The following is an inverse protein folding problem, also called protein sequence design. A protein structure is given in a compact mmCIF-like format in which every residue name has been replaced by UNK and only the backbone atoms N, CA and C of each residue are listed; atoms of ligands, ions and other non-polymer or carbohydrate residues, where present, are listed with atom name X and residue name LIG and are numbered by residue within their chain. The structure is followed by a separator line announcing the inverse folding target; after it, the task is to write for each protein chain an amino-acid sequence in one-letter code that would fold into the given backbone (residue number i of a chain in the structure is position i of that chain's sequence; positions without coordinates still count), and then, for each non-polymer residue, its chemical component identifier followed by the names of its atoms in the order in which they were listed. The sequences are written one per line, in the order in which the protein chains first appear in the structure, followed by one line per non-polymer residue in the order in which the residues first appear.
data_IF_679801745305
#
_entry.id   IF_679801745305
#
_cell.length_a   1.000
_cell.length_b   1.000
_cell.length_c   1.000
_cell.angle_alpha   90.00
_cell.angle_beta   90.00
_cell.angle_gamma   90.00
#
_symmetry.space_group_name_H-M   'P 1'
#
loop_
_entity.id
_entity.type
_entity.pdbx_description
1 polymer ?
#
# COMPACT_ATOMS: atom_id res chain seq x y z
N UNK A 1 -19.33 8.06 -0.31
CA UNK A 1 -18.02 6.88 -0.02
C UNK A 1 -18.21 5.43 0.06
N UNK A 2 -16.88 4.88 0.50
CA UNK A 2 -16.76 3.44 0.13
C UNK A 2 -15.74 3.17 1.21
N UNK A 3 -15.60 1.84 1.43
CA UNK A 3 -15.16 0.72 3.00
C UNK A 3 -14.09 0.13 1.88
N UNK A 4 -13.20 -0.38 2.11
CA UNK A 4 -12.25 -0.84 1.51
C UNK A 4 -11.26 -1.43 2.21
N UNK A 5 -10.35 -2.91 2.03
CA UNK A 5 -9.79 -3.58 2.83
C UNK A 5 -8.63 -2.30 2.76
N UNK A 6 -7.66 -2.93 4.30
CA UNK A 6 -6.89 -1.54 4.62
C UNK A 6 -5.33 -2.40 3.66
N UNK A 7 -5.19 -3.59 3.30
CA UNK A 7 -4.20 -4.21 2.37
C UNK A 7 -4.25 -3.80 0.87
N UNK A 8 -5.46 -3.40 0.40
CA UNK A 8 -5.58 -3.04 -0.74
C UNK A 8 -4.58 -1.60 -0.96
N UNK A 9 -4.49 -0.92 -0.16
CA UNK A 9 -3.62 0.38 -0.13
C UNK A 9 -2.33 -0.07 -1.35
N UNK A 10 -1.71 -0.69 -0.81
CA UNK A 10 0.07 -1.16 -1.17
C UNK A 10 0.40 -2.57 -1.86
N UNK A 11 -0.62 -2.84 -1.65
CA UNK A 11 -0.73 -4.41 -2.48
C UNK A 11 -1.83 -5.02 -3.92
N UNK A 12 -1.02 -4.61 -4.95
CA UNK A 12 -0.97 -4.75 -6.36
C UNK A 12 -2.11 -6.00 -6.44
N UNK A 13 -1.76 -7.29 -5.86
CA UNK A 13 -2.12 -8.92 -5.83
C UNK A 13 -3.18 -8.50 -4.44
N UNK A 14 -3.65 -7.85 -3.43
CA UNK A 14 -4.98 -7.68 -2.84
C UNK A 14 -5.89 -7.07 -3.55
N UNK A 15 -5.35 -6.27 -3.90
CA UNK A 15 -6.87 -5.18 -5.08
C UNK A 15 -6.80 -5.86 -6.06
N UNK A 16 -6.54 -7.26 -6.59
CA UNK A 16 -7.03 -7.99 -7.58
C UNK A 16 -7.75 -8.89 -7.62
N UNK A 17 -7.70 -9.30 -6.29
CA UNK A 17 -8.16 -10.71 -5.14
C UNK A 17 -9.92 -10.12 -5.06
N UNK A 18 -9.28 -8.65 -4.57
CA UNK A 18 -11.09 -8.61 -3.60
C UNK A 18 -11.83 -7.08 -4.93
N UNK A 19 -10.97 -7.09 -5.99
CA UNK A 19 -11.82 -5.98 -6.86
C UNK A 19 -12.03 -4.64 -6.55
N UNK A 20 -10.88 -4.30 -5.61
CA UNK A 20 -10.99 -3.03 -4.70
C UNK A 20 -9.28 -2.07 -5.56
N UNK A 21 -9.34 -0.92 -5.97
CA UNK A 21 -8.24 -0.34 -6.67
C UNK A 21 -8.39 0.82 -6.12
N UNK A 22 -7.44 1.13 -4.96
CA UNK A 22 -7.51 1.91 -4.06
C UNK A 22 -7.36 3.74 -4.78
N UNK A 23 -6.32 4.10 -5.21
CA UNK A 23 -6.22 5.15 -6.27
C UNK A 23 -7.12 5.52 -7.38
N UNK A 24 -7.84 4.52 -8.08
CA UNK A 24 -9.19 4.78 -8.80
C UNK A 24 -10.08 4.49 -8.40
N UNK A 25 -10.45 3.97 -6.98
CA UNK A 25 -11.82 4.43 -6.48
C UNK A 25 -11.80 6.30 -5.54
N UNK A 26 -10.86 6.45 -5.28
CA UNK A 26 -9.98 7.47 -4.95
C UNK A 26 -10.37 9.28 -5.72
N UNK A 27 -10.62 8.90 -6.96
CA UNK A 27 -11.25 9.70 -7.96
C UNK A 27 -12.34 9.58 -8.46
N UNK A 28 -12.95 8.62 -7.91
CA UNK A 28 -14.84 8.63 -8.10
C UNK A 28 -15.79 8.92 -6.97
N UNK A 29 -14.95 9.22 -5.80
CA UNK A 29 -15.63 8.85 -4.57
C UNK A 29 -15.24 10.29 -3.81
N UNK A 30 -16.33 11.06 -2.84
CA UNK A 30 -16.34 12.08 -2.13
C UNK A 30 -15.02 11.55 -0.45
N UNK A 31 -15.66 10.53 -0.09
CA UNK A 31 -14.56 9.61 0.48
C UNK A 31 -14.47 8.08 0.26
N UNK A 32 -13.03 8.08 1.09
CA UNK A 32 -12.76 6.34 1.09
C UNK A 32 -12.32 6.40 2.37
N UNK A 33 -12.93 5.23 2.79
CA UNK A 33 -12.16 4.62 4.36
C UNK A 33 -11.62 3.10 4.28
N UNK A 34 -10.64 3.17 4.80
CA UNK A 34 -9.69 1.89 4.69
C UNK A 34 -9.91 1.32 5.97
N UNK A 35 -9.74 -0.08 5.88
CA UNK A 35 -9.79 -0.50 7.54
C UNK A 35 -8.53 -1.18 7.99
N UNK A 36 -8.30 -0.24 8.72
CA UNK A 36 -6.86 0.14 9.04
C UNK A 36 -6.70 -0.88 10.46
N UNK A 37 -7.22 -1.85 10.82
CA UNK A 37 -7.38 -2.30 12.08
C UNK A 37 -5.46 -3.53 12.10
N UNK A 38 -5.17 -3.20 13.12
CA UNK A 38 -3.50 -3.91 13.40
C UNK A 38 -3.56 -5.19 13.48
N UNK A 39 -4.78 -6.03 14.20
CA UNK A 39 -5.27 -7.32 14.15
C UNK A 39 -5.36 -7.70 13.28
N UNK A 40 -5.58 -7.46 12.02
CA UNK A 40 -5.73 -8.09 10.43
C UNK A 40 -4.76 -8.28 9.56
N UNK A 41 -3.16 -7.18 9.80
CA UNK A 41 -1.98 -6.92 9.07
C UNK A 41 -1.21 -8.53 10.04
N UNK A 42 -0.69 -9.21 9.27
CA UNK A 42 0.10 -10.57 9.62
C UNK A 42 1.47 -9.83 9.94
N UNK A 43 2.23 -10.90 10.70
CA UNK A 43 3.34 -10.71 11.46
C UNK A 43 4.17 -10.16 10.63
N UNK A 44 5.08 -9.48 10.74
CA UNK A 44 5.94 -8.57 10.03
C UNK A 44 5.41 -7.48 8.67
N UNK A 45 4.13 -7.40 8.64
CA UNK A 45 3.43 -6.37 7.64
C UNK A 45 4.16 -4.92 8.10
N UNK A 46 4.53 -4.05 7.72
CA UNK A 46 5.53 -3.09 7.59
C UNK A 46 6.53 -3.04 8.31
N UNK A 47 7.52 -4.40 8.39
CA UNK A 47 8.67 -4.92 9.41
C UNK A 47 8.24 -5.13 10.74
N UNK A 48 6.73 -4.81 10.96
CA UNK A 48 6.44 -4.63 12.47
C UNK A 48 5.83 -6.37 12.83
N UNK A 49 6.64 -6.95 14.08
CA UNK A 49 6.74 -8.29 14.42
C UNK A 49 5.12 -8.51 14.62
N UNK A 50 4.76 -7.89 15.33
CA UNK A 50 3.46 -8.37 15.66
C UNK A 50 2.48 -6.65 15.55
N UNK A 51 2.00 -6.71 14.21
CA UNK A 51 1.37 -5.79 13.92
C UNK A 51 0.21 -4.91 15.19
N UNK A 52 -0.58 -5.86 15.91
CA UNK A 52 -1.78 -5.84 16.91
C UNK A 52 -1.06 -5.08 18.27
N UNK A 53 0.52 -5.68 18.56
CA UNK A 53 0.73 -5.03 19.22
C UNK A 53 1.80 -3.59 19.52
N UNK A 54 1.52 -3.06 17.90
CA UNK A 54 1.97 -1.68 17.94
C UNK A 54 0.98 -0.90 16.75
N UNK A 55 -0.25 -0.43 17.64
CA UNK A 55 -1.23 0.32 16.99
C UNK A 55 -0.95 1.09 16.43
N UNK A 56 0.28 2.28 17.27
CA UNK A 56 0.80 3.67 16.28
C UNK A 56 0.96 3.21 15.26
N UNK A 57 2.22 2.04 15.31
CA UNK A 57 3.29 2.30 14.20
C UNK A 57 2.44 1.36 13.10
N UNK A 58 1.70 0.63 12.97
CA UNK A 58 1.12 0.09 12.52
C UNK A 58 0.05 0.28 11.82
N UNK A 59 -0.79 1.94 11.99
CA UNK A 59 -1.73 2.67 11.43
C UNK A 59 -0.94 3.62 10.92
N UNK A 60 0.23 3.99 11.56
CA UNK A 60 0.94 5.04 10.85
C UNK A 60 1.99 4.53 9.48
N UNK A 61 2.02 3.98 9.11
CA UNK A 61 2.75 2.85 7.92
C UNK A 61 1.81 3.15 7.15
N UNK A 62 0.45 2.36 7.06
CA UNK A 62 -0.57 1.96 6.50
C UNK A 62 -1.03 3.34 6.09
N UNK A 63 -0.94 4.58 6.92
CA UNK A 63 -1.38 5.81 6.28
C UNK A 63 -0.21 6.56 5.76
N UNK A 64 0.54 6.33 5.87
CA UNK A 64 1.68 6.89 4.94
C UNK A 64 1.89 6.27 3.33
N UNK A 65 1.58 4.82 3.91
CA UNK A 65 1.76 4.20 2.14
C UNK A 65 0.37 4.76 1.61
N UNK A 66 -0.68 5.04 2.08
CA UNK A 66 -1.69 5.50 1.49
C UNK A 66 -1.35 7.32 0.59
N UNK A 67 -0.69 7.66 1.78
CA UNK A 67 0.02 9.55 1.06
C UNK A 67 0.68 9.11 -0.10
N UNK A 68 2.05 7.94 -0.23
CA UNK A 68 2.47 8.23 -1.32
C UNK A 68 1.90 7.36 -2.35
N UNK A 69 1.02 6.14 -2.43
CA UNK A 69 0.57 5.67 -3.52
C UNK A 69 -0.49 6.88 -4.06
N UNK A 70 -1.00 7.70 -3.29
CA UNK A 70 -2.20 8.53 -3.79
C UNK A 70 -1.32 10.07 -4.26
N UNK A 71 0.04 9.98 -4.01
CA UNK A 71 0.81 11.06 -4.25
C UNK A 71 1.73 10.43 -5.64
N UNK A 72 1.18 9.14 -6.28
CA UNK A 72 1.82 8.26 -6.93
C UNK A 72 3.22 8.19 -6.94
N UNK A 73 3.47 8.04 -6.19
CA UNK A 73 4.89 7.18 -5.45
C UNK A 73 4.60 5.72 -5.05
N UNK A 74 5.66 4.74 -5.37
CA UNK A 74 5.83 3.36 -4.77
C UNK A 74 5.81 3.80 -3.17
N UNK A 75 5.07 3.04 -2.71
CA UNK A 75 5.40 3.05 -0.44
C UNK A 75 6.12 2.40 -0.14
N UNK A 76 6.74 1.16 -0.88
CA UNK A 76 8.33 0.66 -0.62
C UNK A 76 9.72 1.44 -0.68
N UNK A 77 9.80 2.10 -1.75
CA UNK A 77 10.31 2.97 -1.98
C UNK A 77 10.15 4.42 -2.19
N UNK A 78 9.22 5.17 -1.69
CA UNK A 78 8.96 6.48 -1.78
C UNK A 78 9.67 6.93 -3.05
N UNK A 79 9.38 6.85 -4.66
CA UNK A 79 10.13 6.55 -5.55
C UNK A 79 8.96 7.13 -6.94
N UNK A 80 8.83 7.58 -7.39
CA UNK A 80 7.99 7.46 -8.68
C UNK A 80 7.89 5.87 -9.49
N UNK A 81 6.94 5.12 -10.01
CA UNK A 81 7.27 3.84 -10.29
C UNK A 81 7.88 4.47 -11.77
N UNK A 82 9.03 3.78 -12.09
CA UNK A 82 9.54 3.26 -13.51
C UNK A 82 8.30 2.89 -14.13
N UNK A 83 8.20 3.99 -15.21
CA UNK A 83 7.20 3.86 -16.26
C UNK A 83 7.95 2.93 -17.63
N UNK A 84 7.52 2.26 -17.31
CA UNK A 84 8.14 1.27 -18.45
C UNK A 84 7.85 1.68 -19.64
N UNK A 85 8.85 2.71 -20.43
CA UNK A 85 8.37 3.31 -21.28
C UNK A 85 7.90 2.47 -22.91
N UNK A 86 6.95 2.00 -22.92
CA UNK A 86 6.34 1.58 -23.94
C UNK A 86 6.26 2.43 -25.00
N UNK A 87 7.05 3.21 -25.79
CA UNK A 87 7.67 3.36 -26.87
C UNK A 87 8.18 2.53 -27.75
N UNK A 88 6.65 2.04 -28.30
CA UNK A 88 7.20 1.54 -29.34
C UNK A 88 5.66 1.82 -30.37
N UNK A 89 5.73 2.19 -31.01
CA UNK A 89 5.28 2.99 -32.11
C UNK A 89 4.75 1.68 -33.27
N UNK A 90 4.02 0.70 -33.31
CA UNK A 90 3.84 0.36 -34.22
C UNK A 90 1.93 0.24 -34.80
N UNK A 91 1.77 0.87 -35.41
CA UNK A 91 0.44 0.70 -35.79
C UNK A 91 0.34 -0.37 -36.94
N UNK A 92 0.17 -1.67 -36.25
CA UNK A 92 -0.15 -2.59 -37.48
C UNK A 92 -1.59 -2.96 -37.21
N UNK A 93 -2.35 -2.78 -38.69
CA UNK A 93 -3.56 -2.86 -39.44
C UNK A 93 -4.03 -4.27 -38.78
N UNK A 94 -5.77 -3.76 -38.89
CA UNK A 94 -6.94 -5.03 -38.57
C UNK A 94 -6.31 -6.15 -39.57
N UNK A 95 -6.55 -7.05 -39.43
CA UNK A 95 -6.82 -8.56 -40.26
C UNK A 95 -7.27 -9.25 -39.02
N UNK A 96 -9.01 -9.46 -39.08
CA UNK A 96 -9.80 -10.37 -38.85
C UNK A 96 -9.11 -11.84 -39.48
N UNK A 97 -8.97 -12.99 -38.91
CA UNK A 97 -9.58 -14.07 -39.61
C UNK A 97 -9.33 -15.61 -38.31
N UNK A 98 -10.56 -15.86 -38.56
CA UNK A 98 -10.94 -16.68 -37.48
C UNK A 98 -9.98 -18.58 -36.90
N UNK A 99 -10.84 -19.05 -36.32
CA UNK A 99 -10.53 -20.37 -36.24
C UNK A 99 -9.71 -21.45 -35.40
N UNK A 100 -10.47 -22.19 -34.55
CA UNK A 100 -10.22 -23.19 -34.16
C UNK A 100 -8.80 -23.62 -32.68
N UNK A 101 -10.12 -24.11 -31.94
CA UNK A 101 -9.49 -25.09 -30.75
C UNK A 101 -8.37 -25.99 -31.01
N UNK A 102 -7.22 -26.18 -30.05
CA UNK A 102 -7.23 -27.89 -30.26
C UNK A 102 -6.28 -28.06 -28.73
N UNK A 103 -6.58 -28.44 -27.81
CA UNK A 103 -6.30 -29.37 -26.85
C UNK A 103 -5.49 -30.26 -27.06
N UNK A 104 -4.51 -30.27 -25.73
CA UNK A 104 -3.52 -31.16 -25.30
C UNK A 104 -2.12 -30.43 -24.30
N UNK A 105 -2.34 -31.76 -23.57
CA UNK A 105 -1.71 -32.03 -22.53
C UNK A 105 0.20 -32.52 -22.84
N UNK A 106 0.98 -32.48 -22.12
CA UNK A 106 1.73 -33.04 -21.31
C UNK A 106 2.96 -33.06 -20.87
N UNK A 107 3.43 -33.22 -19.94
CA UNK A 107 4.28 -33.35 -18.37
C UNK A 107 5.74 -33.36 -19.02
N UNK A 108 6.59 -32.99 -18.39
CA UNK A 108 8.13 -34.08 -17.47
C UNK A 108 9.02 -33.44 -18.60
N UNK A 109 9.97 -32.84 -17.72
CA UNK A 109 11.47 -33.63 -17.36
C UNK A 109 12.81 -32.90 -18.03
N UNK A 110 13.76 -32.90 -17.04
CA UNK A 110 15.04 -33.38 -17.00
C UNK A 110 15.97 -32.59 -17.53
N UNK A 111 16.58 -31.77 -16.83
CA UNK A 111 18.05 -31.60 -16.50
C UNK A 111 19.79 -31.37 -17.19
N UNK A 112 20.29 -30.71 -16.93
CA UNK A 112 21.64 -30.55 -17.29
C UNK A 112 22.73 -29.74 -18.39
N UNK A 113 23.04 -29.16 -17.85
CA UNK A 113 25.04 -28.92 -17.45
C UNK A 113 25.56 -28.32 -18.98
N UNK A 114 26.11 -27.36 -18.30
CA UNK A 114 27.65 -27.09 -18.94
C UNK A 114 27.80 -25.77 -19.89
N UNK A 115 28.88 -24.84 -19.21
CA UNK A 115 29.83 -24.26 -19.13
C UNK A 115 30.40 -23.69 -20.65
N UNK A 116 30.95 -22.90 -20.42
CA UNK A 116 32.28 -21.85 -20.72
C UNK A 116 32.17 -21.48 -22.41
N UNK A 117 32.34 -20.01 -22.35
CA UNK A 117 33.78 -19.02 -22.05
C UNK A 117 33.55 -17.60 -23.24
N UNK A 118 34.38 -16.91 -22.69
CA UNK A 118 35.26 -15.52 -22.74
C UNK A 118 35.26 -14.75 -24.09
N UNK A 119 34.63 -13.83 -24.13
CA UNK A 119 34.93 -12.93 -25.01
C UNK A 119 34.84 -11.41 -24.69
N UNK A 120 36.13 -10.75 -24.18
CA UNK A 120 36.07 -9.56 -24.14
C UNK A 120 36.03 -8.62 -25.39
N UNK A 121 35.70 -7.27 -25.16
CA UNK A 121 35.41 -5.95 -25.51
C UNK A 121 34.95 -5.14 -25.13
N UNK A 122 36.09 -3.96 -24.43
CA UNK A 122 35.55 -3.05 -23.70
C UNK A 122 35.51 -1.73 -25.10
N UNK A 123 34.09 -1.13 -24.71
CA UNK A 123 34.11 -0.07 -25.37
C UNK A 123 33.43 0.35 -24.18
N UNK A 124 34.45 1.87 -23.91
CA UNK A 124 34.33 2.83 -22.91
C UNK A 124 32.75 3.80 -23.55
N UNK A 125 31.71 4.53 -22.71
CA UNK A 125 30.75 5.41 -22.99
C UNK A 125 30.01 5.21 -21.62
N UNK A 126 30.87 6.10 -20.39
CA UNK A 126 30.22 6.88 -19.60
C UNK A 126 29.84 7.83 -20.06
N UNK A 127 28.19 8.32 -19.22
CA UNK A 127 27.66 9.50 -19.02
C UNK A 127 26.30 9.12 -19.10
N UNK A 128 25.50 8.11 -18.87
CA UNK A 128 24.23 7.98 -18.33
C UNK A 128 23.67 7.41 -17.09
N UNK A 129 24.75 7.43 -16.17
CA UNK A 129 24.29 6.25 -14.81
C UNK A 129 24.66 7.25 -13.47
N UNK A 130 25.02 8.50 -13.69
CA UNK A 130 25.41 9.28 -12.60
C UNK A 130 23.66 9.95 -11.42
N UNK A 131 22.64 10.07 -11.91
CA UNK A 131 21.62 10.97 -11.36
C UNK A 131 20.73 9.66 -11.30
N UNK A 132 20.88 8.75 -10.80
CA UNK A 132 19.80 7.66 -10.16
C UNK A 132 19.93 7.23 -8.62
N UNK A 133 21.19 7.81 -8.05
CA UNK A 133 21.65 7.09 -6.83
C UNK A 133 21.65 7.79 -5.64
N UNK A 134 21.29 9.60 -5.59
CA UNK A 134 20.66 9.96 -4.73
C UNK A 134 19.55 10.67 -4.09
N UNK A 135 18.53 10.16 -4.56
CA UNK A 135 16.96 10.48 -3.96
C UNK A 135 17.01 9.49 -2.66
N UNK A 136 17.22 10.55 -1.36
CA UNK A 136 17.40 10.27 -0.18
C UNK A 136 15.23 9.79 -0.09
N UNK A 137 15.39 8.74 0.72
CA UNK A 137 14.04 8.24 1.22
C UNK A 137 13.17 9.24 2.09
N UNK A 138 12.25 9.66 1.31
CA UNK A 138 11.18 10.92 2.50
C UNK A 138 11.15 10.54 3.67
N UNK A 139 11.77 11.35 4.40
CA UNK A 139 11.00 11.70 5.95
C UNK A 139 9.47 11.49 6.27
N UNK A 140 9.58 11.33 7.68
CA UNK A 140 7.70 11.22 7.93
C UNK A 140 7.55 12.51 7.84
N UNK A 141 7.55 13.67 7.70
CA UNK A 141 7.28 14.98 7.85
C UNK A 141 6.79 15.45 6.19
N UNK A 142 7.74 14.54 5.46
CA UNK A 142 8.19 15.46 4.29
C UNK A 142 6.97 14.08 3.75
N UNK A 143 6.31 12.75 3.83
CA UNK A 143 4.98 11.96 3.44
C UNK A 143 3.60 12.49 3.79
N UNK A 144 3.70 13.02 5.21
CA UNK A 144 2.44 13.37 5.43
C UNK A 144 2.10 15.03 4.84
N UNK A 145 3.02 15.79 3.71
CA UNK A 145 2.98 16.62 3.19
C UNK A 145 2.34 16.47 1.83
N UNK A 146 2.43 15.44 1.42
CA UNK A 146 2.36 14.76 0.37
C UNK A 146 0.69 14.96 -0.25
N UNK A 147 0.88 15.84 -1.44
CA UNK A 147 -0.32 16.17 -2.13
C UNK A 147 -0.76 15.02 -3.58
N UNK A 148 -2.00 14.91 -2.82
CA UNK A 148 -2.31 13.38 -3.94
C UNK A 148 -2.02 13.87 -5.74
N UNK A 149 -2.41 12.91 -6.62
CA UNK A 149 -2.27 13.66 -7.77
C UNK A 149 -3.52 13.85 -8.26
N UNK A 150 -3.58 14.59 -9.55
CA UNK A 150 -4.64 15.54 -10.31
C UNK A 150 -5.60 14.12 -10.68
N UNK A 151 -6.89 14.71 -10.61
CA UNK A 151 -7.86 13.47 -10.02
C UNK A 151 -8.14 12.52 -9.16
N UNK A 152 -7.26 12.55 -8.26
CA UNK A 152 -7.50 12.56 -6.66
C UNK A 152 -8.37 13.31 -6.30
N UNK A 153 -9.48 12.77 -4.86
CA UNK A 153 -10.32 13.76 -4.64
C UNK A 153 -10.92 13.22 -3.44
N UNK A 154 -10.85 12.02 -3.01
CA UNK A 154 -11.73 11.47 -2.26
C UNK A 154 -10.81 11.76 -0.21
N UNK A 155 -11.72 12.45 0.22
CA UNK A 155 -11.25 11.99 1.40
C UNK A 155 -10.85 10.96 2.23
N UNK A 156 -9.74 10.50 2.65
CA UNK A 156 -9.48 9.45 3.51
C UNK A 156 -9.78 9.75 4.58
N UNK A 157 -10.50 8.72 5.25
CA UNK A 157 -11.23 8.43 6.38
C UNK A 157 -11.51 6.88 6.59
N UNK A 158 -9.85 6.31 7.92
CA UNK A 158 -9.69 5.06 7.89
C UNK A 158 -10.65 4.70 9.11
N UNK A 159 -10.99 3.35 9.22
CA UNK A 159 -11.47 2.75 9.76
C UNK A 159 -10.50 2.64 10.57
N UNK A 160 -10.89 2.50 12.71
CA UNK A 160 -8.97 2.55 13.78
C UNK A 160 -10.18 0.92 14.03
N UNK A 161 -9.53 0.62 14.99
CA UNK A 161 -9.54 -0.67 15.90
C UNK A 161 -10.18 -0.45 16.75
N UNK A 162 -11.41 -0.89 17.81
CA UNK A 162 -11.83 -0.17 19.09
C UNK A 162 -12.26 -1.40 19.91
N UNK A 163 -11.35 -2.47 19.44
CA UNK A 163 -11.45 -3.97 20.14
C UNK A 163 -10.33 -4.70 20.18
N UNK A 164 -10.54 -5.47 21.53
CA UNK A 164 -9.30 -6.64 21.58
C UNK A 164 -9.43 -7.52 20.90
N UNK A 165 -8.39 -8.39 20.21
CA UNK A 165 -8.16 -9.32 18.66
C UNK A 165 -7.96 -10.29 19.76
N UNK A 166 -8.43 -11.02 20.41
CA UNK A 166 -7.84 -12.12 21.75
C UNK A 166 -7.56 -13.29 20.50
N UNK A 167 -7.71 -13.36 19.42
CA UNK A 167 -7.50 -14.64 18.83
C UNK A 167 -5.64 -14.26 17.80
N UNK A 168 -5.41 -13.42 18.03
CA UNK A 168 -4.27 -12.96 17.06
C UNK A 168 -2.98 -13.27 18.06
N UNK A 169 -2.05 -14.04 17.94
CA UNK A 169 -1.03 -14.58 19.13
C UNK A 169 0.05 -13.35 19.21
N UNK A 170 0.17 -12.87 20.05
CA UNK A 170 0.90 -11.73 21.18
C UNK A 170 0.09 -10.50 20.92
N UNK A 171 -1.17 -10.50 20.89
CA UNK A 171 -2.36 -9.80 20.84
C UNK A 171 -1.65 -8.71 22.53
N UNK A 172 -2.44 -7.50 22.23
CA UNK A 172 -2.66 -6.22 23.60
C UNK A 172 -4.40 -6.31 23.55
N UNK A 173 -4.73 -5.80 24.68
CA UNK A 173 -5.51 -5.26 25.54
C UNK A 173 -5.67 -3.80 24.66
N UNK A 174 -6.86 -3.30 23.68
CA UNK A 174 -7.57 -2.10 23.20
C UNK A 174 -7.40 -1.43 24.49
N UNK A 175 -7.56 -0.72 25.02
CA UNK A 175 -8.55 0.52 26.05
C UNK A 175 -7.60 2.15 25.37
N UNK A 176 -7.98 3.03 26.05
CA UNK A 176 -7.94 4.57 25.84
C UNK A 176 -6.05 4.73 25.21
N UNK A 177 -5.63 4.11 25.74
CA UNK A 177 -4.15 4.58 25.10
C UNK A 177 -3.73 3.94 23.52
N UNK A 178 -4.20 2.74 23.37
CA UNK A 178 -3.99 2.18 22.12
C UNK A 178 -5.23 2.78 21.34
N UNK A 179 -6.34 3.54 21.39
CA UNK A 179 -7.43 4.16 20.77
C UNK A 179 -6.78 5.49 20.10
N UNK A 180 -5.88 6.24 21.31
CA UNK A 180 -5.35 7.30 21.52
C UNK A 180 -3.77 7.04 20.18
N UNK A 181 -3.45 6.14 20.66
CA UNK A 181 -2.49 5.98 19.64
C UNK A 181 -2.88 5.81 18.12
N UNK A 182 -3.63 4.95 17.68
CA UNK A 182 -3.91 4.94 16.21
C UNK A 182 -4.47 6.45 15.62
N UNK A 183 -5.37 6.96 16.69
CA UNK A 183 -5.86 8.73 16.35
C UNK A 183 -4.55 9.42 15.44
N UNK A 184 -3.40 8.73 16.72
CA UNK A 184 -2.06 10.36 16.58
C UNK A 184 -2.04 9.94 15.69
N UNK A 185 -1.71 8.25 15.40
CA UNK A 185 -1.02 8.06 14.21
C UNK A 185 -1.80 8.58 12.62
N UNK A 186 -2.93 8.59 12.62
CA UNK A 186 -3.82 9.41 11.79
C UNK A 186 -3.29 10.27 11.21
N UNK A 187 -3.15 11.67 12.18
CA UNK A 187 -2.64 12.86 12.25
C UNK A 187 -1.28 13.47 11.99
N UNK A 188 -0.79 11.99 12.23
CA UNK A 188 1.04 12.17 12.46
C UNK A 188 1.16 11.69 10.81
N UNK A 189 0.23 11.40 10.19
CA UNK A 189 0.58 10.82 8.63
C UNK A 189 -0.36 11.80 8.04
N UNK A 190 -0.59 12.98 8.34
CA UNK A 190 -1.43 14.14 7.82
C UNK A 190 -2.77 14.07 6.84
N UNK A 191 -3.61 12.85 8.16
CA UNK A 191 -4.98 13.12 7.69
C UNK A 191 -5.83 13.47 9.00
N UNK A 192 -7.01 14.02 9.15
CA UNK A 192 -7.58 14.92 9.91
C UNK A 192 -9.12 14.12 10.23
N UNK A 193 -9.10 13.14 9.91
CA UNK A 193 -10.20 12.05 10.19
C UNK A 193 -10.69 10.51 10.27
N UNK A 194 -10.98 10.26 10.86
CA UNK A 194 -11.02 8.76 11.43
C UNK A 194 -12.52 8.35 11.54
N UNK A 195 -12.54 7.05 11.81
CA UNK A 195 -13.84 6.42 12.40
C UNK A 195 -14.03 5.16 13.17
N UNK A 196 -14.13 5.04 14.19
CA UNK A 196 -13.80 4.02 14.85
C UNK A 196 -14.75 2.68 14.84
N UNK A 197 -14.04 1.41 15.13
CA UNK A 197 -15.21 0.18 14.71
C UNK A 197 -14.83 -0.81 15.70
N UNK A 198 -16.06 -1.17 16.26
CA UNK A 198 -16.12 -1.99 17.21
C UNK A 198 -17.55 -2.94 16.89
N UNK A 199 -17.68 -4.26 16.95
CA UNK A 199 -18.80 -4.88 16.48
C UNK A 199 -19.84 -4.74 17.76
N UNK A 200 -19.37 -5.01 18.58
CA UNK A 200 -20.31 -4.71 20.14
C UNK A 200 -20.75 -3.15 20.41
N UNK A 201 -20.69 -2.38 19.07
CA UNK A 201 -20.90 -1.08 19.79
C UNK A 201 -20.73 -0.69 21.18
N UNK A 202 -19.22 -0.81 21.55
CA UNK A 202 -18.76 -0.39 22.63
C UNK A 202 -17.30 0.38 22.61
N UNK A 203 -17.88 1.72 22.83
CA UNK A 203 -16.66 2.17 22.35
C UNK A 203 -15.37 2.83 23.71
N UNK A 204 -14.43 3.13 23.07
CA UNK A 204 -13.41 3.43 24.38
C UNK A 204 -13.63 5.05 24.67
N UNK A 205 -14.68 5.44 25.21
CA UNK A 205 -14.61 6.85 24.90
C UNK A 205 -13.69 7.89 25.76
N UNK A 206 -12.76 7.28 26.91
CA UNK A 206 -11.69 7.56 27.08
C UNK A 206 -10.01 7.56 26.17
N UNK A 207 -10.43 7.01 24.98
CA UNK A 207 -9.10 7.25 23.74
C UNK A 207 -9.14 8.67 23.06
N UNK A 208 -10.41 9.24 23.12
CA UNK A 208 -11.05 10.14 22.18
C UNK A 208 -10.41 12.11 22.63
N UNK A 209 -9.67 12.70 22.16
CA UNK A 209 -9.63 13.79 22.75
C UNK A 209 -10.68 14.94 23.41
N UNK A 210 -10.25 15.37 24.10
CA UNK A 210 -11.19 15.94 25.18
C UNK A 210 -11.25 17.64 24.36
N UNK A 211 -12.22 18.23 24.19
CA UNK A 211 -11.98 19.77 23.40
C UNK A 211 -11.19 20.64 24.11
N UNK A 212 -10.68 20.64 25.24
CA UNK A 212 -9.80 20.96 25.89
C UNK A 212 -8.34 20.65 25.20
N UNK A 213 -8.04 19.94 23.82
CA UNK A 213 -6.86 19.15 23.46
C UNK A 213 -6.89 19.35 21.56
N UNK A 214 -8.12 20.03 21.31
CA UNK A 214 -8.08 20.11 20.11
C UNK A 214 -7.88 21.45 19.92
#
# INVERSE_FOLDING_TARGET
SADVYGVVIDSEEDQQIVGQNYVEMSRSLDAISPMIYPSHYGPYNYQIPVPDAQPYDTVLAAMQASKMVLAGLDPKTGKKPVSADVSGNDAVDAAIVGGEAVSGNNAADAAADSQSTSGTTAVSGNDAAQDAEDAQALNKEEIAQLAPTTGVQATVRPWLQDFTATWVKGHISYGPEEIRAQIQAVYDAGYEEWILWNAANRYTEGGLLTQEEE
#
